data_IF_360794709058
#
_entry.id   IF_360794709058
#
_cell.length_a   1.000
_cell.length_b   1.000
_cell.length_c   1.000
_cell.angle_alpha   90.00
_cell.angle_beta   90.00
_cell.angle_gamma   90.00
#
_symmetry.space_group_name_H-M   'P 1'
#
loop_
_entity.id
_entity.type
_entity.pdbx_description
1 polymer ?
#
# COMPACT_ATOMS: atom_id res chain seq x y z
N UNK A 1 -17.27 13.94 -2.80
CA UNK A 1 -16.10 13.01 -2.89
C UNK A 1 -15.27 13.34 -4.01
N UNK A 2 -14.03 12.76 -3.67
CA UNK A 2 -13.00 13.08 -5.00
C UNK A 2 -12.83 11.91 -5.82
N UNK A 3 -12.88 11.76 -7.43
CA UNK A 3 -12.75 10.79 -8.15
C UNK A 3 -11.39 10.08 -7.51
N UNK A 4 -11.72 9.09 -7.57
CA UNK A 4 -10.73 7.90 -7.19
C UNK A 4 -10.54 6.26 -7.65
N UNK A 5 -9.65 5.81 -8.51
CA UNK A 5 -9.53 4.43 -8.75
C UNK A 5 -8.54 3.69 -8.17
N UNK A 6 -9.32 2.49 -7.22
CA UNK A 6 -8.90 1.32 -7.12
C UNK A 6 -7.88 0.06 -7.96
N UNK A 7 -6.83 0.01 -7.83
CA UNK A 7 -6.07 -0.17 -8.77
C UNK A 7 -5.48 -1.39 -7.50
N UNK A 8 -5.02 -2.64 -7.85
CA UNK A 8 -4.04 -4.02 -7.56
C UNK A 8 -2.95 -3.72 -8.31
N UNK A 9 -1.86 -3.08 -7.01
CA UNK A 9 -0.75 -2.63 -7.65
C UNK A 9 0.55 -3.38 -6.99
N UNK A 10 0.04 -3.97 -6.14
CA UNK A 10 0.58 -4.43 -5.23
C UNK A 10 0.90 -6.48 -4.96
N UNK A 11 1.82 -7.11 -5.11
CA UNK A 11 1.75 -7.92 -4.98
C UNK A 11 2.53 -8.60 -3.74
N UNK A 12 2.42 -10.18 -3.69
CA UNK A 12 3.59 -10.78 -2.85
C UNK A 12 4.33 -11.04 -3.67
N UNK A 13 6.09 -11.32 -2.91
CA UNK A 13 7.42 -11.80 -3.80
C UNK A 13 7.59 -12.78 -3.32
N UNK A 14 7.13 -13.15 -2.01
CA UNK A 14 7.71 -13.89 -1.42
C UNK A 14 6.58 -14.67 -0.25
N UNK A 15 6.43 -15.97 -0.03
CA UNK A 15 5.91 -16.62 1.56
C UNK A 15 5.81 -15.68 2.84
N UNK A 16 5.06 -15.52 3.47
CA UNK A 16 5.34 -14.62 4.22
C UNK A 16 4.77 -15.76 5.84
N UNK A 17 5.14 -15.74 7.05
CA UNK A 17 4.63 -16.73 7.69
C UNK A 17 3.57 -16.12 8.01
N UNK A 18 2.55 -17.23 9.10
CA UNK A 18 1.70 -16.37 9.33
C UNK A 18 1.68 -15.60 11.00
N UNK A 19 1.09 -14.56 10.63
CA UNK A 19 0.83 -13.17 11.66
C UNK A 19 0.52 -13.36 12.94
N UNK A 20 -0.40 -15.02 13.33
CA UNK A 20 -0.88 -15.20 14.67
C UNK A 20 0.83 -15.62 15.51
N UNK A 21 0.60 -14.69 16.69
CA UNK A 21 1.72 -15.16 18.06
C UNK A 21 2.78 -14.34 17.39
N UNK A 22 3.07 -13.74 16.51
CA UNK A 22 4.16 -12.65 16.32
C UNK A 22 4.51 -11.51 16.36
N UNK A 23 5.02 -10.99 17.50
CA UNK A 23 5.34 -9.53 17.90
C UNK A 23 5.57 -8.59 16.89
N UNK A 24 5.65 -7.22 17.50
CA UNK A 24 5.22 -5.88 16.24
C UNK A 24 6.91 -6.07 15.54
N UNK A 25 8.15 -6.32 15.83
CA UNK A 25 9.04 -6.57 15.40
C UNK A 25 9.35 -7.54 14.37
N UNK A 26 9.03 -8.90 15.01
CA UNK A 26 8.99 -9.83 14.25
C UNK A 26 7.81 -9.61 13.08
N UNK A 27 6.81 -9.03 13.08
CA UNK A 27 5.89 -9.07 12.14
C UNK A 27 6.50 -8.10 10.52
N UNK A 28 7.16 -7.18 11.55
CA UNK A 28 8.12 -5.98 10.96
C UNK A 28 8.92 -7.02 9.75
N UNK A 29 9.50 -8.21 10.23
CA UNK A 29 10.91 -8.56 9.56
C UNK A 29 10.33 -9.73 8.64
N UNK A 30 8.78 -10.05 8.90
CA UNK A 30 8.02 -10.89 8.68
C UNK A 30 7.77 -10.12 7.20
N UNK A 31 7.26 -9.41 7.35
CA UNK A 31 6.67 -8.75 5.85
C UNK A 31 7.90 -7.69 5.28
N UNK A 32 9.04 -7.46 5.70
CA UNK A 32 9.83 -6.49 5.22
C UNK A 32 10.64 -7.01 3.86
N UNK A 33 10.38 -6.38 2.97
CA UNK A 33 10.81 -6.79 1.33
C UNK A 33 9.86 -8.08 0.60
N UNK A 34 9.12 -7.84 1.22
CA UNK A 34 7.75 -9.40 0.66
C UNK A 34 6.65 -8.78 0.25
N UNK A 35 6.19 -7.18 -0.48
CA UNK A 35 5.99 -6.87 -1.34
C UNK A 35 6.54 -5.93 -2.37
N UNK A 36 6.45 -6.50 -3.46
CA UNK A 36 6.46 -5.50 -4.87
C UNK A 36 5.36 -5.26 -5.52
N UNK A 37 5.54 -4.08 -6.44
CA UNK A 37 4.80 -3.52 -7.77
C UNK A 37 4.59 -4.92 -8.75
N UNK A 38 3.39 -4.90 -9.39
CA UNK A 38 2.92 -5.57 -10.38
C UNK A 38 3.36 -5.06 -11.64
N UNK A 39 3.73 -5.76 -12.88
CA UNK A 39 4.25 -5.04 -13.82
C UNK A 39 3.49 -4.57 -14.37
N UNK A 40 2.27 -4.07 -13.91
CA UNK A 40 1.42 -3.13 -14.48
C UNK A 40 1.36 -2.02 -13.69
N UNK A 41 1.25 -2.36 -12.42
CA UNK A 41 1.70 -1.10 -11.20
C UNK A 41 2.86 -0.32 -11.70
N UNK A 42 4.12 -0.79 -12.23
CA UNK A 42 5.25 -0.22 -12.14
C UNK A 42 5.12 0.53 -13.57
N UNK A 43 4.02 -0.21 -14.52
CA UNK A 43 4.02 0.77 -15.90
C UNK A 43 3.42 2.49 -15.31
N UNK A 44 2.00 1.50 -14.66
CA UNK A 44 1.41 2.75 -14.25
C UNK A 44 2.44 4.16 -13.43
N UNK A 45 3.34 3.53 -12.43
CA UNK A 45 3.90 4.20 -11.82
C UNK A 45 5.10 5.32 -12.38
N UNK A 46 5.69 4.30 -13.24
CA UNK A 46 6.58 4.78 -14.44
C UNK A 46 6.41 6.09 -15.03
N UNK A 47 5.21 5.63 -15.76
CA UNK A 47 4.89 6.44 -17.20
C UNK A 47 4.11 7.70 -16.59
N UNK A 48 4.11 8.18 -15.42
CA UNK A 48 2.82 9.14 -14.76
C UNK A 48 1.55 9.32 -15.17
N UNK A 49 1.18 8.00 -15.21
CA UNK A 49 -0.16 7.83 -15.93
C UNK A 49 -1.26 7.74 -14.55
N UNK A 50 -0.77 7.75 -13.34
CA UNK A 50 -1.42 8.32 -11.86
C UNK A 50 -0.48 9.66 -12.24
N UNK A 51 -0.98 10.85 -12.89
CA UNK A 51 -0.64 12.43 -12.71
C UNK A 51 -1.58 13.07 -11.45
N UNK A 52 -1.24 12.22 -10.22
CA UNK A 52 -1.93 12.39 -9.44
C UNK A 52 -1.04 12.46 -8.16
N UNK A 53 0.21 13.39 -7.03
CA UNK A 53 0.63 13.51 -6.58
C UNK A 53 0.90 12.77 -5.22
N UNK A 54 -0.50 12.05 -5.47
CA UNK A 54 -1.25 11.25 -4.01
C UNK A 54 -1.69 10.21 -4.52
N UNK A 55 -0.84 9.18 -3.84
CA UNK A 55 -1.18 8.02 -3.54
C UNK A 55 -1.92 7.83 -2.22
N UNK A 56 -2.78 7.01 -2.30
CA UNK A 56 -3.66 6.61 -0.78
C UNK A 56 -3.28 4.99 -0.84
N UNK A 57 -2.55 4.52 0.40
CA UNK A 57 -2.36 3.38 0.28
C UNK A 57 -3.54 2.82 1.53
N UNK A 58 -4.86 1.88 1.36
CA UNK A 58 -5.77 1.59 2.28
C UNK A 58 -5.37 0.62 2.73
N UNK A 59 -5.87 -0.46 4.07
CA UNK A 59 -5.19 -1.41 4.91
C UNK A 59 -6.79 -1.30 5.46
N UNK A 60 -7.53 -2.69 5.53
CA UNK A 60 -8.57 -2.95 6.41
C UNK A 60 -8.41 -3.28 7.80
N UNK A 61 -7.62 -3.68 8.10
CA UNK A 61 -6.89 -3.52 9.34
C UNK A 61 -5.63 -3.67 9.50
N UNK A 62 -5.44 -1.94 10.54
CA UNK A 62 -4.41 -1.49 11.22
C UNK A 62 -3.85 -2.14 12.43
N UNK A 63 -2.92 -3.05 12.48
CA UNK A 63 -2.48 -3.38 13.93
C UNK A 63 -1.15 -2.83 14.22
N UNK A 64 0.19 -2.88 13.50
CA UNK A 64 1.17 -2.58 13.83
C UNK A 64 1.67 -1.54 12.33
N UNK A 65 1.21 -1.46 11.80
CA UNK A 65 1.48 -1.22 10.25
C UNK A 65 2.22 -1.09 9.36
N UNK A 66 2.91 -2.41 9.63
CA UNK A 66 3.98 -3.09 9.35
C UNK A 66 3.50 -3.76 7.99
N UNK A 67 2.48 -3.46 7.06
CA UNK A 67 1.85 -4.23 5.88
C UNK A 67 2.10 -2.60 5.58
N UNK A 68 1.27 -1.52 5.98
CA UNK A 68 1.63 -0.18 5.58
C UNK A 68 2.50 -0.09 4.94
N UNK A 69 3.92 -0.19 5.94
CA UNK A 69 4.98 0.40 5.71
C UNK A 69 5.55 -0.28 5.13
N UNK A 70 5.30 -1.27 4.63
CA UNK A 70 6.10 -2.55 3.71
C UNK A 70 5.36 -1.88 1.93
N UNK A 71 4.52 -1.83 2.21
CA UNK A 71 3.32 -1.64 0.94
C UNK A 71 4.11 0.67 0.18
N UNK A 72 4.17 0.89 1.23
CA UNK A 72 4.59 2.15 0.62
C UNK A 72 5.84 2.50 0.61
N UNK A 73 7.06 1.34 1.11
CA UNK A 73 7.94 0.85 0.48
C UNK A 73 8.07 0.82 -1.18
N UNK A 74 7.49 -0.56 -1.56
CA UNK A 74 7.42 -0.54 -2.67
C UNK A 74 6.69 0.03 -3.73
N UNK A 75 5.71 1.06 -3.11
CA UNK A 75 5.52 1.76 -3.83
C UNK A 75 6.08 2.88 -4.34
N UNK A 76 7.27 3.24 -3.45
CA UNK A 76 8.23 4.39 -3.18
C UNK A 76 9.00 4.02 -4.27
N UNK A 77 9.68 2.79 -3.95
CA UNK A 77 10.67 1.90 -5.27
C UNK A 77 10.23 2.37 -6.66
N UNK A 78 8.70 2.49 -6.96
CA UNK A 78 8.68 2.25 -8.37
C UNK A 78 7.99 3.44 -8.44
N UNK A 79 8.30 4.74 -8.25
CA UNK A 79 7.96 6.34 -8.25
C UNK A 79 9.46 6.73 -8.97
N UNK A 80 10.47 5.76 -8.86
CA UNK A 80 12.06 6.11 -9.11
C UNK A 80 12.62 7.28 -8.48
N UNK A 81 14.14 7.19 -8.03
CA UNK A 81 14.48 8.33 -7.30
C UNK A 81 14.62 9.95 -7.29
N UNK A 82 14.39 9.80 -8.55
CA UNK A 82 14.88 11.43 -9.47
C UNK A 82 13.90 12.20 -9.17
N UNK A 83 12.50 12.36 -8.00
CA UNK A 83 12.35 13.40 -7.71
C UNK A 83 12.87 13.29 -6.29
N UNK A 84 13.70 14.49 -6.04
CA UNK A 84 13.74 14.84 -4.35
C UNK A 84 12.43 14.60 -3.42
N UNK A 85 12.88 14.12 -2.18
CA UNK A 85 12.10 13.84 -1.08
C UNK A 85 11.28 15.30 -1.26
N UNK A 86 10.04 15.76 -1.98
CA UNK A 86 9.47 16.84 -1.79
C UNK A 86 8.58 16.36 -0.61
N UNK A 87 8.43 17.01 0.67
CA UNK A 87 7.36 17.34 1.59
C UNK A 87 6.34 16.98 0.82
N UNK A 88 5.81 17.16 0.16
CA UNK A 88 4.62 17.39 -0.46
C UNK A 88 4.16 16.18 -1.09
N UNK A 89 4.57 15.55 -2.11
CA UNK A 89 4.27 14.39 -2.76
C UNK A 89 4.42 12.74 -2.85
N UNK A 90 4.68 12.69 -1.26
CA UNK A 90 4.73 11.22 -0.65
C UNK A 90 3.71 10.75 -0.60
N UNK A 91 3.90 9.08 -0.93
CA UNK A 91 2.89 8.01 -0.49
C UNK A 91 2.03 8.39 0.92
N UNK A 92 0.43 8.76 0.66
CA UNK A 92 -0.15 8.93 2.08
C UNK A 92 -0.62 7.56 2.44
N UNK A 93 -0.45 7.33 3.61
CA UNK A 93 -1.58 5.69 4.38
C UNK A 93 -2.67 6.22 5.05
N UNK A 94 -3.44 6.23 4.76
CA UNK A 94 -5.02 6.19 5.59
C UNK A 94 -5.24 4.61 5.62
N UNK A 95 -5.77 4.57 7.16
CA UNK A 95 -6.42 2.99 7.64
C UNK A 95 -7.99 3.40 7.72
N UNK A 96 -8.98 2.74 7.05
CA UNK A 96 -10.05 2.51 7.23
C UNK A 96 -10.56 2.07 7.82
N UNK A 97 -11.45 2.53 9.16
CA UNK A 97 -12.09 1.47 9.93
C UNK A 97 -13.47 1.21 9.52
N UNK A 98 -14.19 0.48 9.16
CA UNK A 98 -15.79 0.90 8.86
C UNK A 98 -16.44 -0.41 9.74
N UNK A 99 -17.45 0.01 9.92
CA UNK A 99 -18.35 -0.81 10.68
C UNK A 99 -18.76 -2.26 9.92
N UNK A 100 -19.09 -3.09 10.33
CA UNK A 100 -19.61 -4.42 9.80
C UNK A 100 -21.00 -4.15 8.51
N UNK A 101 -21.28 -3.09 9.21
CA UNK A 101 -22.94 -2.24 8.37
C UNK A 101 -21.87 -1.49 7.09
N UNK A 102 -21.26 -1.18 7.27
CA UNK A 102 -20.69 -0.55 5.90
C UNK A 102 -20.54 -1.62 4.99
N UNK A 103 -19.82 -2.59 4.97
CA UNK A 103 -20.17 -4.00 4.13
C UNK A 103 -21.69 -3.92 3.13
N UNK A 104 -22.49 -3.53 3.86
CA UNK A 104 -23.44 -4.38 3.98
C UNK A 104 -24.49 -3.46 2.71
N UNK A 105 -23.92 -1.76 2.62
CA UNK A 105 -24.00 -1.39 1.29
C UNK A 105 -23.80 -1.28 0.14
N UNK A 106 -23.43 -2.12 0.17
CA UNK A 106 -22.65 -2.53 -1.27
C UNK A 106 -22.52 -3.89 -1.83
N UNK A 107 -23.58 -4.62 -1.44
CA UNK A 107 -24.28 -6.07 -1.74
C UNK A 107 -24.81 -5.78 -3.32
N UNK A 108 -24.12 -5.61 -4.28
CA UNK A 108 -24.87 -5.66 -5.91
C UNK A 108 -25.29 -6.93 -5.56
#
# INVERSE_FOLDING_TARGET
GRPARVLAVLRQRRAVADQSGLDARQRRANLAGALELTAAGERLLRRGLVSHDRVILVDDLLTTGSTLAEAARAVGEGRGTDREPSVRGGCRAAVVAASPSAFEINRN
#
